data_IF_295545300921
#
_entry.id   IF_295545300921
#
_cell.length_a   1.000
_cell.length_b   1.000
_cell.length_c   1.000
_cell.angle_alpha   90.00
_cell.angle_beta   90.00
_cell.angle_gamma   90.00
#
_symmetry.space_group_name_H-M   'P 1'
#
loop_
_entity.id
_entity.type
_entity.pdbx_description
1 polymer ?
#
# COMPACT_ATOMS: atom_id res chain seq x y z
N UNK A 1 -25.86 -25.71 -63.51
CA UNK A 1 -25.43 -25.88 -62.00
C UNK A 1 -24.52 -26.15 -60.71
N UNK A 2 -23.19 -26.97 -61.69
CA UNK A 2 -22.14 -27.30 -61.26
C UNK A 2 -21.01 -26.14 -60.02
N UNK A 3 -21.21 -24.86 -61.07
CA UNK A 3 -20.44 -24.53 -60.97
C UNK A 3 -20.58 -23.02 -59.42
N UNK A 4 -21.99 -22.90 -59.42
CA UNK A 4 -21.93 -22.14 -58.14
C UNK A 4 -21.42 -22.57 -56.70
N UNK A 5 -21.76 -24.16 -56.51
CA UNK A 5 -21.17 -25.23 -55.30
C UNK A 5 -20.07 -24.97 -55.09
N UNK A 6 -18.89 -24.89 -56.15
CA UNK A 6 -17.49 -24.91 -56.07
C UNK A 6 -17.25 -23.34 -55.25
N UNK A 7 -17.83 -22.06 -55.87
CA UNK A 7 -17.40 -20.54 -55.47
C UNK A 7 -17.85 -20.61 -53.75
N UNK A 8 -19.02 -20.95 -53.56
CA UNK A 8 -19.61 -21.51 -51.97
C UNK A 8 -18.80 -21.79 -51.44
N UNK A 9 -18.17 -22.95 -51.31
CA UNK A 9 -16.70 -23.78 -51.02
C UNK A 9 -16.00 -22.85 -50.80
N UNK A 10 -15.09 -22.36 -51.69
CA UNK A 10 -14.18 -21.48 -51.61
C UNK A 10 -14.50 -20.25 -51.18
N UNK A 11 -15.29 -19.56 -50.73
CA UNK A 11 -16.22 -18.70 -50.10
C UNK A 11 -15.74 -18.88 -48.61
N UNK A 12 -16.50 -20.02 -48.48
CA UNK A 12 -16.32 -20.49 -46.95
C UNK A 12 -15.28 -20.76 -46.20
N UNK A 13 -14.18 -21.33 -47.28
CA UNK A 13 -12.82 -21.70 -46.87
C UNK A 13 -12.14 -20.50 -46.81
N UNK A 14 -12.39 -19.43 -47.49
CA UNK A 14 -11.48 -17.87 -47.19
C UNK A 14 -11.66 -17.19 -45.93
N UNK A 15 -13.04 -17.45 -45.39
CA UNK A 15 -14.15 -16.63 -44.36
C UNK A 15 -13.24 -18.05 -43.02
N UNK A 16 -13.13 -19.09 -42.98
CA UNK A 16 -12.71 -19.83 -41.64
C UNK A 16 -11.28 -19.93 -41.76
N UNK A 17 -10.37 -19.25 -42.80
CA UNK A 17 -8.95 -18.93 -42.30
C UNK A 17 -8.60 -17.61 -42.22
N UNK A 18 -10.20 -16.56 -42.63
CA UNK A 18 -9.70 -15.28 -42.10
C UNK A 18 -10.34 -15.08 -40.21
N UNK A 19 -11.14 -16.03 -40.00
CA UNK A 19 -11.59 -16.31 -38.27
C UNK A 19 -10.65 -16.57 -37.85
N UNK A 20 -9.66 -18.08 -38.28
CA UNK A 20 -8.23 -18.60 -38.12
C UNK A 20 -7.31 -17.41 -37.37
N UNK A 21 -7.29 -16.60 -38.21
CA UNK A 21 -5.99 -15.65 -38.53
C UNK A 21 -6.56 -14.51 -37.29
N UNK A 22 -7.91 -14.65 -37.24
CA UNK A 22 -8.04 -13.57 -36.10
C UNK A 22 -7.90 -13.92 -34.99
N UNK A 23 -8.47 -14.85 -34.72
CA UNK A 23 -8.57 -15.60 -33.56
C UNK A 23 -7.45 -15.84 -32.92
N UNK A 24 -5.71 -16.05 -33.94
CA UNK A 24 -4.73 -16.54 -33.56
C UNK A 24 -4.07 -15.41 -33.30
N UNK A 25 -3.94 -14.31 -34.10
CA UNK A 25 -3.50 -12.80 -33.85
C UNK A 25 -4.35 -12.51 -32.45
N UNK A 26 -5.35 -12.52 -31.94
CA UNK A 26 -5.90 -12.34 -30.66
C UNK A 26 -5.39 -12.78 -29.68
N UNK A 27 -5.06 -14.06 -29.70
CA UNK A 27 -4.75 -15.15 -28.62
C UNK A 27 -2.97 -14.78 -28.59
N UNK A 28 -2.34 -14.53 -29.72
CA UNK A 28 -1.15 -14.12 -29.48
C UNK A 28 -0.53 -13.14 -28.89
N UNK A 29 -1.80 -11.72 -29.07
CA UNK A 29 -1.57 -10.90 -28.64
C UNK A 29 -1.74 -10.49 -26.55
N UNK A 30 -3.00 -11.46 -26.50
CA UNK A 30 -3.29 -11.93 -25.18
C UNK A 30 -2.28 -12.39 -24.34
N UNK A 31 -1.43 -13.79 -25.47
CA UNK A 31 -0.17 -14.08 -24.48
C UNK A 31 0.92 -12.98 -24.04
N UNK A 32 1.12 -12.73 -25.59
CA UNK A 32 2.13 -11.29 -25.42
C UNK A 32 2.19 -10.41 -24.32
N UNK A 33 1.04 -9.74 -24.15
CA UNK A 33 0.85 -8.56 -23.16
C UNK A 33 0.53 -9.54 -21.94
N UNK A 34 0.56 -10.26 -21.64
CA UNK A 34 0.18 -11.05 -20.32
C UNK A 34 1.77 -11.76 -20.02
N UNK A 35 2.28 -12.42 -21.04
CA UNK A 35 4.18 -12.40 -20.45
C UNK A 35 4.43 -11.27 -20.27
N UNK A 36 4.58 -10.26 -21.26
CA UNK A 36 5.18 -8.86 -20.55
C UNK A 36 4.51 -8.47 -19.50
N UNK A 37 3.35 -8.66 -19.00
CA UNK A 37 3.22 -8.25 -17.46
C UNK A 37 3.64 -8.92 -16.54
N UNK A 38 3.37 -10.68 -16.89
CA UNK A 38 4.74 -11.50 -15.95
C UNK A 38 6.07 -11.10 -15.93
N UNK A 39 6.72 -10.75 -17.33
CA UNK A 39 8.14 -11.03 -17.27
C UNK A 39 8.51 -9.71 -16.56
N UNK A 40 7.62 -8.40 -16.31
CA UNK A 40 8.28 -7.14 -15.68
C UNK A 40 8.03 -7.46 -14.48
N UNK A 41 6.78 -7.70 -13.76
CA UNK A 41 6.50 -8.14 -12.49
C UNK A 41 6.96 -9.28 -12.06
N UNK A 42 7.88 -10.24 -12.88
CA UNK A 42 8.66 -11.42 -12.41
C UNK A 42 10.81 -11.16 -12.36
N UNK A 43 10.36 -10.25 -13.15
CA UNK A 43 12.33 -10.07 -12.72
C UNK A 43 13.22 -9.60 -11.81
N UNK A 44 12.19 -8.71 -11.36
CA UNK A 44 12.68 -7.51 -10.40
C UNK A 44 12.65 -7.92 -8.86
N UNK A 45 11.45 -8.35 -8.65
CA UNK A 45 11.13 -8.40 -7.20
C UNK A 45 10.93 -9.40 -6.89
N UNK A 46 10.68 -10.91 -7.82
CA UNK A 46 10.23 -11.94 -6.96
C UNK A 46 11.71 -13.02 -6.54
N UNK A 47 12.34 -12.37 -6.49
CA UNK A 47 13.95 -13.19 -6.25
C UNK A 47 14.26 -12.53 -5.26
N UNK A 48 13.62 -11.54 -4.54
CA UNK A 48 14.14 -10.35 -3.55
C UNK A 48 13.40 -10.99 -2.35
N UNK A 49 13.77 -11.90 -1.50
CA UNK A 49 12.84 -12.34 -0.27
C UNK A 49 13.32 -11.19 0.97
N UNK A 50 13.11 -9.47 1.38
CA UNK A 50 13.37 -9.11 1.78
C UNK A 50 12.17 -8.21 1.71
N UNK A 51 11.05 -8.72 2.71
CA UNK A 51 10.11 -7.50 2.73
C UNK A 51 9.55 -6.86 4.35
N UNK A 52 8.83 -6.38 4.08
CA UNK A 52 8.37 -5.64 5.46
C UNK A 52 6.19 -5.34 5.47
N UNK A 53 5.91 -5.27 6.44
CA UNK A 53 4.48 -4.86 6.59
C UNK A 53 4.11 -3.28 6.12
N UNK A 54 5.24 -2.38 6.50
CA UNK A 54 4.80 -1.64 6.39
C UNK A 54 5.72 -0.64 5.39
N UNK A 55 7.03 -1.35 5.49
CA UNK A 55 7.86 -0.55 4.29
C UNK A 55 7.93 -1.50 3.17
N UNK A 56 8.67 -0.68 2.38
CA UNK A 56 8.47 -0.89 0.49
C UNK A 56 9.68 -1.14 0.20
N UNK A 57 9.83 -1.78 -0.61
CA UNK A 57 11.02 -2.33 -1.70
C UNK A 57 11.61 -1.46 -2.40
N UNK A 58 12.10 -0.85 -2.53
CA UNK A 58 13.01 0.01 -3.37
C UNK A 58 14.46 -0.24 -3.56
N UNK A 59 15.34 0.43 -5.13
CA UNK A 59 16.54 0.76 -5.15
C UNK A 59 16.97 1.44 -4.25
N UNK A 60 18.09 1.15 -4.79
CA UNK A 60 18.91 2.48 -3.09
C UNK A 60 19.17 3.34 -3.71
N UNK A 61 19.00 3.53 -5.18
CA UNK A 61 19.69 5.10 -5.58
C UNK A 61 17.53 5.68 -6.29
N UNK A 62 16.69 4.90 -5.52
CA UNK A 62 15.32 5.53 -5.73
C UNK A 62 15.46 6.68 -4.39
N UNK A 63 15.01 7.99 -5.02
CA UNK A 63 14.34 9.04 -3.69
C UNK A 63 13.16 9.32 -3.44
N UNK A 64 12.47 8.30 -3.56
CA UNK A 64 10.63 8.66 -3.99
C UNK A 64 11.02 7.24 -1.80
N UNK A 65 10.21 8.88 -1.29
CA UNK A 65 9.87 8.31 0.00
C UNK A 65 8.15 8.05 0.18
N UNK A 66 8.19 6.55 0.27
CA UNK A 66 6.46 6.53 0.24
C UNK A 66 5.95 6.48 1.78
N UNK A 67 4.53 7.27 1.50
CA UNK A 67 4.45 7.46 2.71
C UNK A 67 3.07 6.66 3.31
N UNK A 68 3.40 5.88 4.56
CA UNK A 68 2.53 4.97 5.15
C UNK A 68 1.41 5.45 5.90
N UNK A 69 0.33 5.18 5.94
CA UNK A 69 -0.42 5.51 7.12
C UNK A 69 -0.62 4.58 8.06
N UNK A 70 -0.63 4.55 9.58
CA UNK A 70 -0.73 3.85 10.20
C UNK A 70 -1.91 4.27 10.99
N UNK A 71 -3.30 3.29 10.99
CA UNK A 71 -3.93 4.02 12.55
C UNK A 71 -3.37 3.14 13.71
N UNK A 72 -3.56 3.72 15.11
CA UNK A 72 -2.46 3.50 16.57
C UNK A 72 -4.51 3.58 17.47
N UNK A 73 -4.29 2.60 18.40
CA UNK A 73 -4.81 2.83 19.28
C UNK A 73 -4.95 4.15 19.96
N UNK A 74 -5.73 4.79 20.38
CA UNK A 74 -5.81 5.96 21.30
C UNK A 74 -5.99 5.35 22.63
N UNK A 75 -6.64 4.13 23.23
CA UNK A 75 -6.45 3.66 24.54
C UNK A 75 -4.64 3.22 25.22
N UNK A 76 -4.19 3.97 25.56
CA UNK A 76 -3.16 3.40 26.40
C UNK A 76 -2.00 4.01 25.76
N UNK A 77 -0.70 3.28 25.70
CA UNK A 77 0.09 3.73 24.43
C UNK A 77 0.34 3.38 23.37
N UNK A 78 0.41 4.35 22.64
CA UNK A 78 0.39 3.94 21.03
C UNK A 78 1.19 2.98 21.01
N UNK A 79 2.01 2.25 20.14
CA UNK A 79 2.16 1.45 19.31
C UNK A 79 2.17 0.74 17.65
N UNK A 80 2.91 0.78 17.31
CA UNK A 80 2.91 0.38 15.56
C UNK A 80 4.13 -0.78 15.34
N UNK A 81 3.83 -1.66 15.38
CA UNK A 81 5.02 -2.65 14.62
C UNK A 81 5.31 -2.84 13.44
N UNK A 82 6.30 -2.48 13.16
CA UNK A 82 7.34 -2.36 11.87
C UNK A 82 7.74 -3.85 11.76
N UNK A 83 7.40 -4.47 11.02
CA UNK A 83 8.53 -5.90 10.50
C UNK A 83 9.36 -5.77 9.48
N UNK A 84 10.36 -6.27 9.47
CA UNK A 84 11.56 -7.02 8.66
C UNK A 84 11.66 -8.16 8.09
N UNK A 85 11.44 -8.69 7.42
CA UNK A 85 11.18 -10.26 7.03
C UNK A 85 12.53 -10.40 6.09
N UNK A 86 12.56 -12.32 6.01
CA UNK A 86 13.50 -12.49 5.26
C UNK A 86 12.78 -13.65 3.95
N UNK A 87 11.38 -12.89 3.77
CA UNK A 87 10.43 -13.96 3.06
C UNK A 87 9.34 -12.71 2.80
N UNK A 88 8.70 -12.93 1.30
CA UNK A 88 7.55 -12.16 0.92
C UNK A 88 6.23 -12.27 1.83
N UNK A 89 5.84 -11.93 2.03
CA UNK A 89 4.47 -12.05 3.13
C UNK A 89 3.59 -12.35 2.82
N UNK A 90 3.30 -12.47 1.01
CA UNK A 90 2.57 -13.78 0.56
C UNK A 90 2.74 -14.88 0.40
N UNK A 91 4.24 -15.19 1.25
CA UNK A 91 4.23 -16.89 0.78
C UNK A 91 5.86 -16.99 1.42
N UNK A 92 5.22 -17.45 2.82
CA UNK A 92 6.52 -18.13 4.21
C UNK A 92 6.87 -19.38 3.86
N UNK A 93 7.03 -19.61 2.34
CA UNK A 93 7.64 -20.50 2.18
C UNK A 93 9.16 -20.09 1.17
N UNK A 94 8.77 -19.47 0.69
CA UNK A 94 9.84 -18.16 0.12
C UNK A 94 11.12 -17.69 1.11
N UNK A 95 11.78 -18.54 1.33
CA UNK A 95 12.94 -18.20 2.70
C UNK A 95 13.85 -17.78 1.50
N UNK A 96 14.72 -16.62 2.42
CA UNK A 96 16.36 -16.10 1.98
C UNK A 96 16.93 -16.95 2.50
N UNK A 97 17.95 -17.78 1.58
CA UNK A 97 18.63 -19.02 1.99
C UNK A 97 19.91 -18.57 2.67
N UNK A 98 20.28 -17.05 2.99
CA UNK A 98 21.39 -16.32 3.52
C UNK A 98 20.88 -15.89 4.69
N UNK A 99 21.86 -15.83 5.55
CA UNK A 99 21.92 -14.96 6.44
C UNK A 99 21.63 -13.08 6.27
N UNK A 100 20.60 -12.39 6.54
CA UNK A 100 20.91 -10.77 6.00
C UNK A 100 20.87 -10.08 7.10
N UNK A 101 22.08 -9.31 6.97
CA UNK A 101 22.61 -8.47 7.99
C UNK A 101 22.01 -7.03 7.24
N UNK A 102 21.48 -6.26 8.29
CA UNK A 102 21.07 -4.66 7.70
C UNK A 102 21.35 -3.49 8.79
N UNK A 103 20.74 -2.79 8.58
CA UNK A 103 20.81 -1.65 9.90
C UNK A 103 19.92 -0.55 9.49
N UNK A 104 18.54 -0.49 10.63
CA UNK A 104 17.03 0.00 10.43
C UNK A 104 18.14 1.39 10.77
N UNK A 105 17.67 2.48 9.93
CA UNK A 105 17.49 3.90 10.36
C UNK A 105 16.49 4.42 10.54
N UNK A 106 15.95 5.25 11.11
CA UNK A 106 14.61 5.93 11.28
C UNK A 106 15.26 8.05 11.50
N UNK A 107 14.01 8.37 11.13
CA UNK A 107 14.46 9.98 11.45
C UNK A 107 12.98 10.49 11.32
N UNK A 108 12.86 11.29 12.34
CA UNK A 108 11.88 12.44 12.62
C UNK A 108 11.58 13.06 11.83
N UNK A 109 10.63 13.51 11.16
CA UNK A 109 9.94 14.50 10.28
C UNK A 109 8.36 15.02 10.12
N UNK A 110 8.69 16.30 9.77
CA UNK A 110 7.25 16.45 9.95
C UNK A 110 6.14 16.06 8.85
N UNK A 111 4.90 16.34 8.68
CA UNK A 111 3.79 15.45 7.58
C UNK A 111 4.17 15.83 6.52
N UNK A 112 4.70 16.54 6.11
CA UNK A 112 5.50 17.22 4.51
C UNK A 112 6.49 16.44 4.21
N UNK A 113 7.66 15.82 5.18
CA UNK A 113 8.75 15.32 4.92
C UNK A 113 9.48 15.94 5.58
N UNK A 114 9.79 17.27 5.96
CA UNK A 114 10.76 18.31 5.85
C UNK A 114 11.29 18.27 7.44
N UNK A 115 11.91 19.09 7.64
CA UNK A 115 13.01 18.79 9.13
C UNK A 115 11.85 19.27 9.81
N UNK A 116 11.81 19.16 11.16
CA UNK A 116 10.80 19.50 12.28
C UNK A 116 11.74 20.70 12.69
N UNK A 117 11.19 22.13 13.00
CA UNK A 117 11.45 23.19 13.98
C UNK A 117 12.11 22.76 14.95
N UNK A 118 12.95 23.32 15.71
CA UNK A 118 13.54 23.25 17.10
C UNK A 118 12.62 22.76 18.33
N UNK A 119 11.65 22.85 18.37
CA UNK A 119 10.32 23.03 19.36
C UNK A 119 10.04 21.79 19.25
N UNK A 120 9.30 21.18 18.08
CA UNK A 120 8.68 20.13 17.62
C UNK A 120 9.49 18.90 17.46
N UNK A 121 10.68 18.90 17.08
CA UNK A 121 11.47 18.25 17.32
C UNK A 121 12.24 17.44 18.88
N UNK A 122 12.60 18.67 19.70
CA UNK A 122 12.58 18.41 21.21
C UNK A 122 11.69 17.61 21.46
N UNK A 123 10.06 17.85 21.23
CA UNK A 123 9.00 17.49 21.73
C UNK A 123 9.11 15.93 21.16
N UNK A 124 9.05 15.30 19.89
CA UNK A 124 8.92 14.71 19.35
C UNK A 124 9.79 13.25 19.80
N UNK A 125 11.56 13.79 19.99
CA UNK A 125 12.26 13.07 20.99
C UNK A 125 12.15 12.57 21.81
N UNK A 126 11.85 13.16 22.80
CA UNK A 126 10.81 13.05 23.93
C UNK A 126 10.06 11.97 24.03
N UNK A 127 9.44 11.70 23.17
CA UNK A 127 7.74 11.16 22.76
C UNK A 127 7.68 9.84 22.64
N UNK A 128 8.51 9.72 21.53
CA UNK A 128 8.88 8.71 20.59
C UNK A 128 9.81 8.01 20.61
N UNK A 129 10.01 6.70 20.75
CA UNK A 129 10.64 5.18 20.67
C UNK A 129 10.66 4.16 19.72
N UNK A 130 11.63 3.67 19.33
CA UNK A 130 12.00 2.19 18.91
C UNK A 130 12.57 1.17 19.61
N UNK A 131 11.59 0.15 20.05
CA UNK A 131 11.92 -0.69 20.82
C UNK A 131 12.66 -0.46 22.30
N UNK A 132 11.89 1.04 22.47
CA UNK A 132 11.96 1.17 23.61
C UNK A 132 13.33 2.39 23.86
N UNK A 133 14.29 2.43 22.48
CA UNK A 133 15.51 3.37 22.18
C UNK A 133 14.88 4.72 21.88
N UNK A 134 15.48 5.81 22.37
CA UNK A 134 15.20 7.33 22.06
C UNK A 134 15.68 7.60 20.88
N UNK A 135 15.55 8.58 19.78
CA UNK A 135 15.70 9.14 19.09
C UNK A 135 17.30 10.41 19.56
N UNK A 136 18.19 10.29 19.03
CA UNK A 136 18.82 11.46 19.35
C UNK A 136 18.71 12.47 18.88
N UNK A 137 19.45 13.53 19.38
CA UNK A 137 19.15 15.21 19.35
C UNK A 137 18.24 15.81 18.10
N UNK A 138 19.19 15.19 17.09
CA UNK A 138 18.60 15.48 15.61
C UNK A 138 17.46 14.84 14.88
N UNK A 139 16.86 13.91 16.07
CA UNK A 139 15.89 13.17 15.35
C UNK A 139 15.83 12.06 14.78
N UNK A 140 17.44 11.52 14.85
CA UNK A 140 17.86 10.43 14.30
C UNK A 140 17.75 9.50 15.11
N UNK A 141 17.78 8.19 14.78
CA UNK A 141 17.78 6.62 15.54
C UNK A 141 18.45 5.66 14.57
N UNK A 142 19.97 5.06 14.79
CA UNK A 142 20.28 3.80 13.60
C UNK A 142 20.29 2.55 14.88
N UNK A 143 19.60 1.56 14.29
CA UNK A 143 19.85 0.23 14.90
C UNK A 143 21.27 -0.67 14.18
N UNK A 144 21.73 -0.87 14.43
CA UNK A 144 22.82 -1.57 14.25
C UNK A 144 23.42 -3.12 13.89
N UNK A 145 23.44 -3.90 12.79
CA UNK A 145 23.99 -5.28 13.48
C UNK A 145 22.64 -6.05 13.24
N UNK A 146 21.84 -5.24 12.55
CA UNK A 146 20.55 -6.38 12.61
C UNK A 146 20.29 -7.54 11.61
N UNK A 147 20.17 -9.11 11.78
CA UNK A 147 20.31 -10.19 11.70
C UNK A 147 18.61 -10.51 11.03
N UNK A 148 18.65 -11.56 10.33
CA UNK A 148 17.72 -12.22 9.59
C UNK A 148 18.33 -13.26 9.59
N UNK A 149 18.40 -14.60 9.99
CA UNK A 149 19.04 -16.22 10.10
C UNK A 149 18.23 -16.46 8.68
N UNK A 150 19.46 -17.35 7.61
CA UNK A 150 18.90 -17.21 6.57
C UNK A 150 18.26 -19.06 6.78
N UNK A 151 17.73 -19.78 5.76
CA UNK A 151 17.17 -21.04 5.25
C UNK A 151 15.53 -21.23 6.34
N UNK A 152 15.31 -20.55 7.23
CA UNK A 152 14.28 -20.47 7.70
C UNK A 152 13.36 -19.00 7.56
N UNK A 153 12.02 -18.91 7.98
CA UNK A 153 11.00 -17.91 8.12
C UNK A 153 11.75 -16.99 9.40
N UNK A 154 12.24 -15.74 9.29
CA UNK A 154 12.87 -14.81 10.36
C UNK A 154 12.08 -13.52 9.92
N UNK A 155 11.97 -12.79 10.94
CA UNK A 155 11.56 -11.70 11.36
C UNK A 155 11.70 -11.17 12.18
N UNK A 156 12.74 -9.72 12.06
CA UNK A 156 12.51 -8.77 13.60
C UNK A 156 11.54 -7.53 13.29
N UNK A 157 10.91 -7.82 14.28
CA UNK A 157 9.93 -6.68 15.28
C UNK A 157 10.37 -5.27 15.83
N UNK A 158 10.21 -4.11 15.14
CA UNK A 158 10.40 -2.89 15.52
C UNK A 158 9.15 -2.17 15.91
N UNK A 159 9.12 -2.31 17.22
CA UNK A 159 7.86 -1.44 18.02
C UNK A 159 7.98 0.25 18.07
N UNK A 160 7.08 1.09 17.21
CA UNK A 160 7.73 2.43 17.43
C UNK A 160 6.30 3.22 18.58
N UNK A 161 6.49 3.31 19.77
CA UNK A 161 5.67 3.87 20.89
C UNK A 161 5.73 5.13 20.66
N UNK A 162 4.33 5.75 21.42
CA UNK A 162 4.28 6.84 21.98
C UNK A 162 3.43 6.81 22.85
N UNK A 163 3.94 7.24 24.35
CA UNK A 163 2.98 7.96 24.99
C UNK A 163 2.00 8.20 25.26
N UNK A 164 0.79 7.93 25.57
CA UNK A 164 -0.66 8.31 25.58
C UNK A 164 -0.57 9.79 25.71
N UNK A 165 0.04 10.68 26.58
CA UNK A 165 -0.06 11.69 26.88
C UNK A 165 0.53 13.13 26.05
N UNK A 166 1.19 12.36 24.76
CA UNK A 166 2.27 12.93 23.74
C UNK A 166 1.15 12.53 22.34
N UNK A 167 0.24 11.67 22.46
CA UNK A 167 -0.79 11.62 21.30
C UNK A 167 -0.99 12.53 20.49
N UNK A 168 -1.26 13.46 20.55
CA UNK A 168 -1.50 15.42 19.82
C UNK A 168 0.01 15.36 18.94
N UNK A 169 0.97 14.65 19.33
CA UNK A 169 1.71 15.16 18.69
C UNK A 169 1.68 14.15 17.10
N UNK A 170 1.60 12.57 17.49
CA UNK A 170 1.30 11.38 15.57
C UNK A 170 0.65 12.74 14.84
N UNK A 171 -0.06 13.70 14.72
CA UNK A 171 -1.18 13.83 13.93
C UNK A 171 -0.15 15.44 13.18
N UNK A 172 0.86 15.60 13.84
CA UNK A 172 2.04 16.91 13.30
C UNK A 172 3.58 16.29 12.91
N UNK A 173 3.59 14.87 13.03
CA UNK A 173 5.47 14.14 12.39
C UNK A 173 4.59 13.08 11.54
N UNK A 174 6.44 12.94 11.53
CA UNK A 174 6.18 11.27 10.57
C UNK A 174 7.45 10.80 10.93
N UNK A 175 7.45 9.45 11.05
CA UNK A 175 9.00 8.72 11.12
C UNK A 175 9.27 8.19 9.71
N UNK A 176 9.98 8.53 8.87
CA UNK A 176 10.97 7.67 8.19
C UNK A 176 11.60 6.39 8.74
N UNK A 177 11.45 5.47 8.03
CA UNK A 177 12.17 3.99 8.31
C UNK A 177 13.12 3.70 7.19
N UNK A 178 14.23 3.20 7.24
CA UNK A 178 14.91 2.56 6.10
C UNK A 178 15.81 1.20 6.82
N UNK A 179 15.31 0.32 6.28
CA UNK A 179 16.00 -1.19 6.52
C UNK A 179 17.33 -1.19 5.64
N UNK A 180 18.87 -0.73 5.51
CA UNK A 180 19.32 -1.05 4.37
C UNK A 180 20.50 -2.20 4.92
N UNK A 181 20.36 -3.50 3.83
CA UNK A 181 21.13 -4.53 3.87
C UNK A 181 22.16 -4.26 3.77
N UNK A 182 23.40 -4.87 4.72
CA UNK A 182 24.83 -4.43 4.79
C UNK A 182 25.34 -5.69 2.80
N UNK A 183 26.37 -5.01 2.68
CA UNK A 183 26.80 -5.87 1.22
C UNK A 183 27.10 -6.83 1.53
N UNK A 184 26.49 -7.69 0.54
CA UNK A 184 26.08 -9.18 0.47
C UNK A 184 26.70 -9.63 -1.00
N UNK A 185 27.83 -9.80 -1.39
CA UNK A 185 28.43 -10.26 -2.46
C UNK A 185 28.09 -10.71 -3.62
N UNK A 186 27.03 -11.69 -3.37
CA UNK A 186 26.26 -12.60 -4.11
C UNK A 186 24.24 -12.55 -3.81
N UNK A 187 23.72 -11.35 -3.48
CA UNK A 187 22.54 -10.98 -3.29
C UNK A 187 22.37 -10.25 -3.98
N UNK A 188 20.97 -10.21 -4.75
CA UNK A 188 20.55 -9.01 -5.34
C UNK A 188 19.94 -7.72 -4.50
N UNK A 189 19.96 -8.58 -3.19
CA UNK A 189 19.55 -7.65 -1.95
C UNK A 189 20.63 -6.41 -1.92
N UNK A 190 21.96 -5.85 -2.00
CA UNK A 190 22.29 -5.08 -1.60
C UNK A 190 22.18 -4.00 -2.85
N UNK A 191 21.38 -3.71 -4.08
CA UNK A 191 21.16 -2.60 -4.54
C UNK A 191 19.82 -2.15 -4.02
N UNK A 192 18.85 -3.15 -2.91
CA UNK A 192 17.77 -2.71 -2.88
C UNK A 192 17.73 -2.45 -0.77
N UNK A 193 16.59 -1.75 -0.63
CA UNK A 193 16.02 -1.22 0.88
C UNK A 193 14.34 -1.63 0.87
N UNK A 194 14.38 -1.22 2.20
CA UNK A 194 13.24 -1.39 2.42
C UNK A 194 12.69 0.24 3.41
N UNK A 195 11.48 0.97 2.33
CA UNK A 195 11.77 2.35 3.28
C UNK A 195 10.13 2.46 2.86
N UNK A 196 10.04 3.67 3.87
CA UNK A 196 8.79 4.32 3.81
C UNK A 196 8.57 5.13 4.82
N UNK A 197 8.12 6.41 4.73
CA UNK A 197 8.06 7.48 6.09
C UNK A 197 6.37 7.26 6.54
N UNK A 198 6.12 6.75 7.78
CA UNK A 198 5.14 5.98 8.33
C UNK A 198 4.66 7.48 9.12
N UNK A 199 3.40 7.62 8.53
CA UNK A 199 2.35 8.44 9.48
C UNK A 199 1.31 7.82 10.52
N UNK A 200 1.77 7.92 12.09
CA UNK A 200 1.25 6.91 12.76
C UNK A 200 0.05 8.48 13.39
N UNK A 201 -1.10 7.83 12.83
CA UNK A 201 -2.54 8.33 13.21
C UNK A 201 -3.14 8.07 14.18
N UNK A 202 -2.81 8.42 15.33
CA UNK A 202 -4.16 8.50 16.47
C UNK A 202 -5.38 8.51 16.01
N UNK A 203 -5.87 8.64 15.20
CA UNK A 203 -6.98 8.09 14.39
C UNK A 203 -8.15 7.08 14.81
N UNK A 204 -8.39 6.65 15.69
CA UNK A 204 -9.58 6.47 15.93
C UNK A 204 -10.31 7.09 16.91
N UNK A 205 -11.42 7.66 16.91
CA UNK A 205 -12.10 8.06 18.29
C UNK A 205 -11.78 7.01 19.15
N UNK A 206 -11.90 7.74 20.52
CA UNK A 206 -11.45 7.24 22.02
C UNK A 206 -12.42 6.06 22.20
N UNK A 207 -12.97 5.80 21.09
CA UNK A 207 -13.85 4.55 21.00
C UNK A 207 -13.42 3.32 19.84
N UNK A 208 -12.47 3.70 19.16
CA UNK A 208 -11.87 2.88 18.12
C UNK A 208 -12.45 2.73 16.78
N UNK A 209 -13.85 3.99 16.95
CA UNK A 209 -14.57 3.72 15.51
C UNK A 209 -14.14 3.89 14.16
N UNK A 210 -14.53 3.08 13.05
CA UNK A 210 -13.87 3.37 12.17
C UNK A 210 -13.80 4.60 11.04
N UNK A 211 -13.36 5.06 10.26
CA UNK A 211 -12.95 6.05 9.58
C UNK A 211 -12.27 5.92 7.95
N UNK A 212 -12.65 7.11 7.30
CA UNK A 212 -12.47 6.61 6.11
C UNK A 212 -11.90 7.90 5.79
N UNK A 213 -10.73 8.13 4.68
CA UNK A 213 -10.21 9.10 3.74
C UNK A 213 -9.59 8.92 2.67
N UNK A 214 -9.19 9.83 1.38
CA UNK A 214 -8.90 9.76 0.29
C UNK A 214 -6.86 10.14 0.98
N UNK A 215 -6.00 9.21 0.23
CA UNK A 215 -4.75 9.27 0.40
C UNK A 215 -4.13 10.13 -0.48
N UNK A 216 -4.80 9.85 -1.37
CA UNK A 216 -4.11 10.94 -2.32
C UNK A 216 -3.99 12.81 -2.73
N UNK A 217 -5.21 13.01 -1.39
CA UNK A 217 -5.44 14.05 -1.30
C UNK A 217 -4.55 15.43 0.05
N UNK A 218 -3.32 15.01 -0.57
CA UNK A 218 -2.02 15.51 0.72
C UNK A 218 -1.64 16.49 -0.05
N UNK A 219 -0.97 17.48 0.87
CA UNK A 219 -0.02 18.78 0.61
C UNK A 219 1.10 17.91 0.08
N UNK A 220 1.24 18.49 -1.37
CA UNK A 220 2.41 18.25 -2.03
C UNK A 220 1.82 16.81 -3.65
N UNK A 221 0.09 16.58 -2.77
CA UNK A 221 0.03 15.66 -3.92
C UNK A 221 -0.76 16.55 -5.52
N UNK A 222 -0.25 15.35 -6.73
CA UNK A 222 -0.52 16.31 -8.15
C UNK A 222 -2.25 16.93 -8.06
N UNK A 223 -2.30 17.18 -9.00
CA UNK A 223 -3.44 17.99 -9.34
C UNK A 223 -4.56 16.53 -9.38
N UNK A 224 -5.90 16.29 -8.78
CA UNK A 224 -6.74 15.23 -9.06
C UNK A 224 -7.17 15.73 -10.60
N UNK A 225 -7.05 16.33 -11.06
CA UNK A 225 -7.47 15.91 -12.58
C UNK A 225 -5.73 15.20 -13.65
N UNK A 226 -5.20 14.89 -12.84
CA UNK A 226 -3.98 14.02 -13.55
C UNK A 226 -4.27 13.00 -13.08
N UNK A 227 -4.98 12.22 -12.45
CA UNK A 227 -5.49 11.10 -11.70
C UNK A 227 -6.56 10.10 -12.61
N UNK A 228 -6.25 9.35 -13.11
CA UNK A 228 -7.11 8.24 -13.24
C UNK A 228 -7.79 7.83 -12.72
N UNK A 229 -7.62 7.75 -11.37
CA UNK A 229 -8.79 6.73 -10.26
C UNK A 229 -7.66 7.37 -8.83
N UNK A 230 -8.34 7.22 -7.80
CA UNK A 230 -8.05 7.38 -6.26
C UNK A 230 -7.65 6.43 -5.52
N UNK A 231 -7.17 6.34 -4.64
CA UNK A 231 -6.77 5.74 -3.37
C UNK A 231 -7.65 5.92 -1.71
N UNK A 232 -8.62 5.15 -1.72
CA UNK A 232 -8.76 5.33 -0.12
C UNK A 232 -8.85 4.40 0.75
N UNK A 233 -8.67 4.83 2.22
CA UNK A 233 -8.19 4.01 3.46
C UNK A 233 -9.63 4.33 4.10
N UNK A 234 -9.71 3.36 4.36
CA UNK A 234 -10.74 2.85 5.90
C UNK A 234 -10.17 2.31 6.66
N UNK A 235 -9.97 2.68 7.82
CA UNK A 235 -9.13 2.63 9.68
C UNK A 235 -10.24 2.58 10.25
N UNK A 236 -9.63 1.41 11.69
CA UNK A 236 -10.46 1.55 12.99
C UNK A 236 -9.97 0.06 13.19
N UNK A 237 -10.66 -0.04 14.48
CA UNK A 237 -10.26 -1.06 15.71
C UNK A 237 -11.94 -1.81 16.01
N UNK A 238 -12.50 -1.03 16.76
CA UNK A 238 -14.20 -1.35 17.06
C UNK A 238 -14.64 -2.12 15.99
N UNK A 239 -15.12 -3.09 16.57
CA UNK A 239 -16.43 -3.78 15.84
C UNK A 239 -17.44 -2.71 15.69
N UNK A 240 -17.67 -2.68 14.20
CA UNK A 240 -18.91 -1.82 13.99
C UNK A 240 -18.89 -2.54 13.00
N UNK A 241 -20.82 -1.67 12.28
CA UNK A 241 -21.65 -1.54 10.62
C UNK A 241 -21.12 -0.55 9.97
N UNK A 242 -20.72 -0.63 9.14
CA UNK A 242 -20.41 0.71 7.96
C UNK A 242 -21.20 0.90 7.07
N UNK A 243 -21.28 1.25 6.11
CA UNK A 243 -21.59 1.62 4.85
C UNK A 243 -20.43 2.81 4.10
N UNK A 244 -20.16 1.87 2.81
CA UNK A 244 -19.48 2.74 1.73
C UNK A 244 -20.32 2.76 0.77
N UNK A 245 -20.13 4.13 0.63
CA UNK A 245 -20.87 4.89 -0.90
C UNK A 245 -20.43 5.59 -1.32
N UNK A 246 -20.28 5.42 -3.05
CA UNK A 246 -19.84 6.59 -3.91
C UNK A 246 -20.66 6.70 -4.79
N UNK A 247 -20.38 8.05 -5.85
CA UNK A 247 -21.01 8.75 -6.54
C UNK A 247 -20.86 7.60 -8.13
N UNK A 248 -21.77 6.88 -8.53
CA UNK A 248 -21.14 5.85 -9.58
C UNK A 248 -20.89 6.54 -10.65
N UNK A 249 -21.50 7.72 -11.32
CA UNK A 249 -21.57 8.77 -12.13
C UNK A 249 -19.93 9.28 -12.45
N UNK A 250 -19.29 9.31 -10.95
CA UNK A 250 -17.55 9.77 -10.97
C UNK A 250 -16.89 8.51 -10.49
N UNK A 251 -17.23 7.77 -10.35
CA UNK A 251 -16.21 6.62 -9.78
C UNK A 251 -16.98 5.37 -9.61
N UNK A 252 -15.60 4.38 -9.62
CA UNK A 252 -15.69 2.79 -9.50
C UNK A 252 -15.12 2.39 -8.61
N UNK A 253 -15.68 1.30 -7.51
CA UNK A 253 -14.71 0.52 -6.85
C UNK A 253 -14.06 -0.49 -7.34
N UNK A 254 -13.03 -0.35 -7.37
CA UNK A 254 -12.20 -1.97 -8.24
C UNK A 254 -12.47 -2.72 -7.27
N UNK A 255 -12.85 -4.11 -8.47
CA UNK A 255 -13.41 -5.45 -8.50
C UNK A 255 -12.32 -5.81 -6.74
N UNK A 256 -10.85 -5.33 -7.09
CA UNK A 256 -10.03 -6.28 -5.99
C UNK A 256 -10.23 -5.85 -5.14
N UNK A 257 -10.56 -4.67 -4.42
CA UNK A 257 -10.64 -3.35 -3.66
C UNK A 257 -11.77 -4.54 -3.00
N UNK A 258 -12.88 -4.81 -3.44
CA UNK A 258 -14.10 -5.27 -3.28
C UNK A 258 -13.95 -6.58 -2.60
N UNK A 259 -13.22 -7.62 -3.35
CA UNK A 259 -13.33 -8.73 -2.39
C UNK A 259 -12.42 -8.93 -1.62
N UNK A 260 -11.76 -7.97 -1.24
CA UNK A 260 -10.79 -7.81 -0.25
C UNK A 260 -11.90 -7.30 1.08
N UNK A 261 -12.66 -7.05 1.43
CA UNK A 261 -13.84 -6.15 2.04
C UNK A 261 -14.55 -7.19 2.81
N UNK A 262 -14.89 -6.88 4.07
CA UNK A 262 -16.25 -7.98 4.68
C UNK A 262 -17.07 -7.28 4.36
N UNK A 263 -17.54 -7.62 3.02
CA UNK A 263 -19.00 -7.11 2.53
C UNK A 263 -20.36 -8.20 3.20
N UNK A 264 -21.32 -7.08 4.04
CA UNK A 264 -22.22 -8.15 4.66
C UNK A 264 -23.40 -7.84 2.99
N UNK A 265 -23.41 -6.51 2.42
CA UNK A 265 -24.23 -6.71 1.43
C UNK A 265 -24.03 -5.39 0.94
N UNK A 266 -24.32 -5.67 -0.56
CA UNK A 266 -23.89 -4.69 -1.73
C UNK A 266 -25.46 -4.38 -2.88
N UNK A 267 -24.91 -2.73 -2.77
CA UNK A 267 -25.83 -2.33 -4.39
C UNK A 267 -24.69 -2.11 -4.98
N UNK A 268 -25.20 -1.55 -6.20
CA UNK A 268 -24.44 -0.87 -7.53
C UNK A 268 -23.41 -0.18 -6.80
N UNK A 269 -23.77 0.60 -6.24
CA UNK A 269 -22.86 1.84 -5.36
C UNK A 269 -22.47 1.85 -3.72
N UNK A 270 -22.92 1.07 -3.20
CA UNK A 270 -23.10 0.96 -1.65
C UNK A 270 -21.87 -0.46 -1.13
N UNK A 271 -21.72 -0.61 -0.13
CA UNK A 271 -21.00 -1.83 0.40
C UNK A 271 -21.79 -1.58 2.06
N UNK A 272 -22.44 -2.44 2.70
CA UNK A 272 -22.63 -2.43 3.76
C UNK A 272 -21.49 -3.21 4.34
N UNK A 273 -20.41 -2.84 5.48
CA UNK A 273 -19.50 -3.82 5.90
C UNK A 273 -19.18 -4.30 7.47
N UNK A 274 -18.93 -5.32 7.38
CA UNK A 274 -18.94 -6.11 9.06
C UNK A 274 -17.60 -5.82 9.39
N UNK A 275 -17.11 -4.96 9.90
CA UNK A 275 -15.54 -4.21 10.64
C UNK A 275 -15.43 -4.45 11.85
N UNK A 276 -13.95 -4.98 11.76
CA UNK A 276 -13.32 -5.15 12.86
C UNK A 276 -13.66 -6.47 13.90
N UNK A 277 -13.13 -6.76 14.99
CA UNK A 277 -13.11 -8.06 15.53
C UNK A 277 -11.89 -8.29 15.79
N UNK A 278 -11.46 -9.70 16.64
CA UNK A 278 -9.93 -10.15 16.91
C UNK A 278 -9.76 -11.01 15.58
N UNK A 279 -8.59 -10.77 15.09
CA UNK A 279 -8.10 -11.50 13.85
C UNK A 279 -8.25 -10.55 12.31
N UNK A 280 -9.05 -9.61 12.59
CA UNK A 280 -9.96 -8.81 11.31
C UNK A 280 -8.55 -7.37 11.04
N UNK A 281 -7.96 -7.37 9.83
CA UNK A 281 -7.54 -5.88 9.54
C UNK A 281 -8.31 -4.96 10.83
N UNK A 282 -7.36 -3.77 10.78
CA UNK A 282 -7.39 -2.68 11.42
C UNK A 282 -7.49 -1.25 9.95
N UNK A 283 -7.57 -1.57 9.29
CA UNK A 283 -7.42 -0.79 7.96
C UNK A 283 -7.52 -1.95 6.27
N UNK A 284 -8.02 -1.43 5.64
CA UNK A 284 -8.19 -1.54 4.30
C UNK A 284 -8.02 -0.16 3.02
N UNK A 285 -7.26 -0.78 2.64
CA UNK A 285 -7.13 0.26 1.30
C UNK A 285 -7.75 -0.40 0.03
N UNK A 286 -8.48 0.78 -0.59
CA UNK A 286 -9.63 0.64 -1.70
C UNK A 286 -9.02 1.65 -2.38
N UNK A 287 -9.32 1.30 -3.98
CA UNK A 287 -9.06 1.86 -4.86
C UNK A 287 -10.30 2.00 -5.89
N UNK A 288 -10.48 3.64 -6.10
CA UNK A 288 -11.54 3.63 -7.38
C UNK A 288 -11.09 4.05 -8.51
N UNK A 289 -11.42 3.52 -9.30
CA UNK A 289 -11.59 4.35 -10.85
C UNK A 289 -12.39 5.69 -11.06
N UNK A 290 -11.37 6.53 -12.57
CA UNK A 290 -12.90 6.94 -12.78
C UNK A 290 -14.14 6.57 -13.87
N UNK A 291 -14.89 7.08 -13.81
CA UNK A 291 -16.14 6.31 -14.99
C UNK A 291 -16.33 6.95 -15.89
N UNK A 292 -16.20 8.53 -15.99
CA UNK A 292 -16.95 9.74 -16.61
C UNK A 292 -15.68 10.25 -17.19
N UNK A 293 -15.01 11.09 -17.81
CA UNK A 293 -13.75 12.18 -18.09
C UNK A 293 -13.75 13.18 -17.16
N UNK A 294 -12.85 13.67 -17.11
CA UNK A 294 -12.17 14.21 -16.10
C UNK A 294 -12.85 15.68 -16.18
N UNK A 295 -13.60 16.43 -15.21
CA UNK A 295 -13.93 17.83 -15.32
C UNK A 295 -12.86 18.76 -15.18
N UNK A 296 -13.02 20.03 -16.47
CA UNK A 296 -12.04 21.06 -16.44
C UNK A 296 -11.55 21.62 -15.28
N UNK A 297 -12.35 21.70 -14.23
CA UNK A 297 -12.49 22.71 -13.26
C UNK A 297 -12.29 21.94 -11.99
N UNK A 298 -12.09 20.26 -11.79
CA UNK A 298 -12.31 19.91 -10.62
C UNK A 298 -11.07 20.04 -9.76
N UNK A 299 -11.78 20.04 -8.30
CA UNK A 299 -10.79 19.99 -7.18
C UNK A 299 -10.38 19.31 -6.66
N UNK A 300 -9.65 19.02 -5.17
CA UNK A 300 -10.25 17.83 -4.30
C UNK A 300 -11.71 17.90 -3.51
N UNK A 301 -12.17 19.33 -3.33
CA UNK A 301 -12.96 19.78 -2.77
C UNK A 301 -13.90 18.86 -3.39
N UNK A 302 -13.87 18.72 -4.82
CA UNK A 302 -15.20 17.92 -5.26
C UNK A 302 -15.05 16.47 -4.86
N UNK A 303 -13.74 15.69 -5.33
CA UNK A 303 -13.39 14.42 -5.36
C UNK A 303 -13.45 14.11 -4.17
N UNK A 304 -13.57 14.77 -2.71
CA UNK A 304 -14.14 14.40 -1.24
C UNK A 304 -14.96 14.00 -1.15
N UNK A 305 -15.98 14.43 -2.12
CA UNK A 305 -17.76 14.38 -2.09
C UNK A 305 -17.72 12.71 -2.49
N UNK A 306 -17.14 12.36 -3.45
CA UNK A 306 -17.58 11.03 -4.58
C UNK A 306 -17.04 9.81 -3.41
N UNK A 307 -16.90 9.85 -2.28
CA UNK A 307 -16.90 8.60 -1.70
C UNK A 307 -16.84 8.67 -0.32
N UNK A 308 -18.35 8.43 0.64
CA UNK A 308 -18.82 8.42 1.77
C UNK A 308 -18.40 6.92 2.52
N UNK A 309 -18.22 7.27 4.00
CA UNK A 309 -18.21 6.70 4.94
C UNK A 309 -18.51 7.02 5.78
N UNK A 310 -19.63 5.96 6.90
CA UNK A 310 -20.33 6.08 7.63
C UNK A 310 -20.74 5.07 8.65
N UNK A 311 -21.20 5.03 10.24
CA UNK A 311 -22.16 3.87 10.48
C UNK A 311 -23.05 3.88 9.95
N UNK A 312 -24.01 2.45 9.64
CA UNK A 312 -24.54 2.06 9.08
C UNK A 312 -26.39 2.48 9.99
#
# INVERSE_FOLDING_TARGET
MKGKKKYLWALWLVILCALLMITGTYAAYISIRNAKSVTVAKTATSEIRFSSNYLYLRESGDSLMPLKMISVSSQGDVSAAVTVCNYPQSDLKKVHEEDIHYTLYAQLRDTAGEELTADALIQAVAALKINGQAFAEDGSLSLTGQTLPGGKASQNVYAVTCAKENIALLSTLTVEMRAEPESCPNCAIGSHLLKARLWLSASGNEDGSWSGQFQDDRKGNPDPKKLDGFNYEIYGTAQATMVLSWNPDKVALSAWSRDELPVASATDSSLTLSLGGEGNPTSYRLQFYRVNGIPEDETWEDVLKYVTFRPA
#
